data_IF_867020521113
#
_entry.id   IF_867020521113
#
_cell.length_a   1.000
_cell.length_b   1.000
_cell.length_c   1.000
_cell.angle_alpha   90.00
_cell.angle_beta   90.00
_cell.angle_gamma   90.00
#
_symmetry.space_group_name_H-M   'P 1'
#
loop_
_entity.id
_entity.type
_entity.pdbx_description
1 polymer ?
#
# COMPACT_ATOMS: atom_id res chain seq x y z
N UNK A 1 -15.74 4.31 -11.65
CA UNK A 1 -17.58 5.15 -12.07
C UNK A 1 -17.45 5.61 -13.51
N UNK A 2 -18.69 5.92 -14.09
CA UNK A 2 -18.92 6.08 -15.17
C UNK A 2 -17.92 7.24 -15.86
N UNK A 3 -18.07 8.01 -15.14
CA UNK A 3 -17.16 9.16 -15.15
C UNK A 3 -15.97 9.16 -15.62
N UNK A 4 -14.76 8.74 -14.41
CA UNK A 4 -13.89 8.41 -14.33
C UNK A 4 -12.83 7.47 -15.54
N UNK A 5 -13.86 6.75 -16.20
CA UNK A 5 -13.45 5.97 -16.94
C UNK A 5 -13.75 6.49 -18.84
N UNK A 6 -14.42 7.52 -18.83
CA UNK A 6 -14.56 8.33 -20.08
C UNK A 6 -13.48 9.39 -19.78
N UNK A 7 -13.05 10.24 -18.72
CA UNK A 7 -11.78 10.88 -18.13
C UNK A 7 -10.41 9.90 -19.07
N UNK A 8 -10.37 8.23 -17.98
CA UNK A 8 -9.10 8.06 -18.72
C UNK A 8 -9.02 7.68 -19.87
N UNK A 9 -10.23 7.36 -20.84
CA UNK A 9 -10.53 7.51 -22.25
C UNK A 9 -9.70 8.08 -22.90
N UNK A 10 -10.08 9.64 -22.69
CA UNK A 10 -9.89 10.67 -23.50
C UNK A 10 -8.37 10.72 -23.30
N UNK A 11 -7.88 11.01 -21.68
CA UNK A 11 -6.27 10.63 -21.75
C UNK A 11 -5.51 9.85 -22.23
N UNK A 12 -6.29 8.58 -22.72
CA UNK A 12 -5.24 7.86 -23.27
C UNK A 12 -5.42 8.36 -24.80
N UNK A 13 -5.93 9.15 -25.18
CA UNK A 13 -6.60 8.75 -26.82
C UNK A 13 -5.49 9.92 -27.19
N UNK A 14 -5.27 11.13 -26.02
CA UNK A 14 -4.45 12.22 -26.07
C UNK A 14 -3.03 11.65 -26.35
N UNK A 15 -2.59 11.01 -25.61
CA UNK A 15 -1.16 10.33 -25.09
C UNK A 15 -0.86 9.61 -26.45
N UNK A 16 -1.82 9.09 -27.10
CA UNK A 16 -1.75 8.24 -28.33
C UNK A 16 -1.34 8.85 -29.26
N UNK A 17 -1.52 10.14 -29.12
CA UNK A 17 -1.63 11.44 -30.14
C UNK A 17 -0.32 12.44 -29.87
N UNK A 18 -0.55 12.62 -28.58
CA UNK A 18 0.53 13.87 -28.36
C UNK A 18 1.20 12.91 -26.71
N UNK A 19 2.42 12.02 -27.13
CA UNK A 19 2.68 11.57 -25.88
C UNK A 19 3.59 12.53 -25.10
N UNK A 20 3.43 12.24 -23.34
CA UNK A 20 4.58 12.98 -22.56
C UNK A 20 4.67 12.00 -21.93
N UNK A 21 6.17 12.51 -21.07
CA UNK A 21 6.58 12.35 -19.92
C UNK A 21 5.74 11.43 -18.59
N UNK A 22 4.84 10.66 -18.78
CA UNK A 22 3.71 9.98 -17.92
C UNK A 22 3.57 9.00 -18.02
N UNK A 23 2.93 7.90 -17.23
CA UNK A 23 2.65 6.42 -17.02
C UNK A 23 1.75 6.28 -18.26
N UNK A 24 0.68 6.90 -18.45
CA UNK A 24 -0.30 6.65 -19.34
C UNK A 24 0.42 6.92 -20.71
N UNK A 25 1.41 7.39 -20.65
CA UNK A 25 1.67 7.56 -22.37
C UNK A 25 2.78 5.94 -22.10
N UNK A 26 3.32 5.85 -21.49
CA UNK A 26 4.04 4.44 -21.02
C UNK A 26 3.25 3.33 -21.54
N UNK A 27 2.18 3.19 -20.44
CA UNK A 27 1.21 2.25 -21.03
C UNK A 27 0.84 1.90 -22.17
N UNK A 28 -0.28 3.01 -22.98
CA UNK A 28 -0.46 2.96 -24.43
C UNK A 28 0.74 2.52 -25.72
N UNK A 29 1.93 2.63 -25.40
CA UNK A 29 3.10 2.87 -25.88
C UNK A 29 3.64 1.06 -25.91
N UNK A 30 3.87 0.63 -24.77
CA UNK A 30 3.53 -0.90 -24.60
C UNK A 30 2.76 -1.35 -25.33
N UNK A 31 1.35 -1.18 -25.28
CA UNK A 31 0.19 -1.60 -25.74
C UNK A 31 0.50 -1.58 -27.51
N UNK A 32 1.26 -0.60 -28.17
CA UNK A 32 1.37 -0.39 -29.42
C UNK A 32 2.32 -1.02 -30.01
N UNK A 33 3.08 -1.14 -28.94
CA UNK A 33 4.69 -2.08 -29.39
C UNK A 33 4.13 -3.59 -29.35
N UNK A 34 3.11 -4.23 -28.97
CA UNK A 34 2.49 -5.85 -28.63
C UNK A 34 4.01 -6.18 -28.03
N UNK A 35 4.93 -5.51 -26.97
CA UNK A 35 5.46 -6.28 -25.41
C UNK A 35 4.75 -6.38 -24.49
N UNK A 36 4.03 -5.90 -24.55
CA UNK A 36 2.81 -6.16 -23.24
C UNK A 36 1.01 -5.97 -23.76
N UNK A 37 0.35 -7.25 -24.33
CA UNK A 37 -0.74 -6.86 -25.08
C UNK A 37 -1.91 -6.49 -23.84
N UNK A 38 -2.19 -5.68 -23.41
CA UNK A 38 -2.85 -4.92 -22.70
C UNK A 38 -3.85 -4.50 -23.55
N UNK A 39 -5.20 -4.51 -23.11
CA UNK A 39 -6.54 -4.08 -24.10
C UNK A 39 -6.70 -2.83 -22.84
N UNK A 40 -7.40 -1.76 -23.79
CA UNK A 40 -8.00 -0.17 -23.05
C UNK A 40 -8.51 -0.68 -21.93
N UNK A 41 -9.60 -1.28 -21.52
CA UNK A 41 -9.75 -1.92 -20.64
C UNK A 41 -9.11 -2.14 -19.56
N UNK A 42 -8.23 -2.88 -19.63
CA UNK A 42 -6.93 -3.10 -18.68
C UNK A 42 -6.06 -2.43 -18.34
N UNK A 43 -5.68 -1.08 -19.34
CA UNK A 43 -5.21 -0.07 -19.26
C UNK A 43 -6.05 0.75 -18.23
N UNK A 44 -7.18 1.22 -18.13
CA UNK A 44 -8.49 1.61 -17.53
C UNK A 44 -8.64 1.40 -16.40
N UNK A 45 -8.89 -0.31 -15.75
CA UNK A 45 -8.77 -0.64 -14.51
C UNK A 45 -7.35 -0.72 -13.90
N UNK A 46 -5.97 -0.68 -14.23
CA UNK A 46 -4.90 -0.34 -13.77
C UNK A 46 -4.67 1.44 -13.29
N UNK A 47 -5.05 2.23 -14.62
CA UNK A 47 -4.88 3.75 -13.81
C UNK A 47 -5.71 3.63 -12.88
N UNK A 48 -7.28 3.17 -12.98
CA UNK A 48 -8.13 3.23 -11.59
C UNK A 48 -7.40 2.73 -10.25
N UNK A 49 -7.22 1.56 -10.23
CA UNK A 49 -5.98 1.08 -8.90
C UNK A 49 -5.21 1.57 -8.67
N UNK A 50 -4.38 2.55 -9.56
CA UNK A 50 -3.37 3.03 -8.82
C UNK A 50 -4.10 4.67 -8.48
N UNK A 51 -5.03 5.07 -9.23
CA UNK A 51 -5.30 6.31 -8.66
C UNK A 51 -6.10 6.21 -7.11
N UNK A 52 -7.08 5.27 -6.64
CA UNK A 52 -7.86 4.71 -5.86
C UNK A 52 -6.60 4.11 -4.66
N UNK A 53 -5.93 3.58 -4.89
CA UNK A 53 -4.75 2.63 -4.26
C UNK A 53 -3.92 4.04 -3.96
N UNK A 54 -3.31 5.28 -4.71
CA UNK A 54 -2.32 5.92 -4.20
C UNK A 54 -3.35 6.99 -3.19
N UNK A 55 -4.14 7.15 -3.33
CA UNK A 55 -5.11 8.79 -3.06
C UNK A 55 -5.50 8.48 -1.55
N UNK A 56 -6.02 7.65 -1.59
CA UNK A 56 -7.18 7.17 0.47
C UNK A 56 -5.53 6.56 1.09
N UNK A 57 -5.20 5.65 0.90
CA UNK A 57 -4.62 5.02 2.04
C UNK A 57 -2.88 5.94 2.63
N UNK A 58 -2.36 7.05 1.42
CA UNK A 58 -1.91 8.15 2.13
C UNK A 58 -2.17 8.96 2.28
N UNK A 59 -3.52 9.41 2.32
CA UNK A 59 -3.85 10.53 2.78
C UNK A 59 -4.39 10.11 4.66
N UNK A 60 -5.03 8.95 4.98
CA UNK A 60 -5.18 8.08 5.65
C UNK A 60 -3.70 8.01 6.70
N UNK A 61 -2.59 7.84 6.12
CA UNK A 61 -1.31 7.38 6.39
C UNK A 61 -0.64 8.66 7.10
N UNK A 62 -0.63 9.69 6.22
CA UNK A 62 -0.45 10.91 6.77
C UNK A 62 -1.14 11.52 7.96
N UNK A 63 -2.69 10.89 8.18
CA UNK A 63 -3.49 11.66 9.18
C UNK A 63 -3.30 10.89 10.92
N UNK A 64 -3.09 9.26 10.31
CA UNK A 64 -2.61 8.39 11.26
C UNK A 64 -1.29 9.09 11.90
N UNK A 65 -0.02 9.34 11.13
CA UNK A 65 1.14 10.00 11.58
C UNK A 65 1.53 10.92 12.59
N UNK A 66 -0.03 12.06 11.96
CA UNK A 66 -0.12 13.28 12.23
C UNK A 66 -0.57 13.09 14.06
N UNK A 67 -1.63 11.99 13.50
CA UNK A 67 -2.37 11.62 15.40
C UNK A 67 -1.69 11.39 16.15
N UNK A 68 -0.74 9.83 15.49
CA UNK A 68 0.37 9.65 16.78
C UNK A 68 1.27 10.49 17.46
N UNK A 69 1.35 11.16 16.43
CA UNK A 69 2.24 12.44 16.96
C UNK A 69 2.05 13.34 17.88
N UNK A 70 0.40 13.28 17.70
CA UNK A 70 0.05 14.77 18.54
C UNK A 70 -0.21 14.26 19.89
N UNK A 71 -0.19 12.61 19.44
CA UNK A 71 -0.85 11.90 21.24
C UNK A 71 0.61 11.60 22.02
N UNK A 72 1.51 11.42 21.12
CA UNK A 72 2.80 11.06 21.76
C UNK A 72 3.88 12.26 21.97
N UNK A 73 4.05 13.01 22.49
CA UNK A 73 4.77 14.22 22.67
C UNK A 73 6.07 14.19 22.33
N UNK A 74 6.41 12.97 23.02
CA UNK A 74 7.86 12.51 23.68
C UNK A 74 8.46 12.22 22.36
N UNK A 75 7.83 11.54 21.37
CA UNK A 75 8.58 11.25 20.23
C UNK A 75 8.47 11.67 19.20
N UNK A 76 7.85 13.24 19.20
CA UNK A 76 7.50 14.02 18.74
C UNK A 76 8.89 15.21 18.69
N UNK A 77 8.88 15.49 20.23
CA UNK A 77 10.31 15.96 20.23
C UNK A 77 11.29 15.03 20.07
N UNK A 78 11.47 13.84 20.29
CA UNK A 78 13.08 12.97 19.55
C UNK A 78 12.84 13.40 18.21
N UNK A 79 11.67 13.37 17.28
CA UNK A 79 12.10 13.48 15.73
C UNK A 79 12.49 15.29 15.74
N UNK A 80 12.07 16.04 16.36
CA UNK A 80 12.15 17.49 16.02
C UNK A 80 13.59 17.33 16.73
N UNK A 81 14.17 16.68 17.52
CA UNK A 81 15.47 16.81 17.71
C UNK A 81 16.82 15.92 16.82
N UNK A 82 16.22 14.83 16.54
CA UNK A 82 17.17 13.90 15.53
C UNK A 82 16.22 14.06 13.84
N UNK A 83 16.22 14.78 13.01
CA UNK A 83 14.86 14.90 12.09
C UNK A 83 16.02 13.41 10.96
N UNK A 84 16.60 12.78 11.53
CA UNK A 84 17.67 11.52 11.09
C UNK A 84 16.75 10.46 11.23
N UNK A 85 15.94 10.62 12.09
CA UNK A 85 14.60 9.08 12.40
C UNK A 85 13.29 9.84 11.28
N UNK A 86 13.28 10.56 10.53
CA UNK A 86 12.65 10.50 9.84
C UNK A 86 11.38 9.37 8.99
N UNK A 87 12.62 8.41 8.44
CA UNK A 87 12.62 7.31 7.58
C UNK A 87 12.05 6.28 8.27
N UNK A 88 13.03 6.20 9.56
CA UNK A 88 12.25 5.17 10.94
C UNK A 88 11.07 5.63 11.92
N UNK A 89 10.87 6.80 11.45
CA UNK A 89 9.15 7.26 12.23
C UNK A 89 8.33 6.92 10.86
N UNK A 90 8.63 6.97 9.90
CA UNK A 90 7.10 6.70 8.75
C UNK A 90 7.28 4.94 9.02
N UNK A 91 8.21 4.07 8.69
CA UNK A 91 8.08 2.61 9.37
C UNK A 91 7.44 1.97 10.29
N UNK A 92 7.34 3.25 11.79
CA UNK A 92 7.04 2.75 12.72
C UNK A 92 5.19 3.45 12.93
N UNK A 93 4.78 4.40 12.28
CA UNK A 93 3.59 4.79 11.76
C UNK A 93 3.22 3.72 11.10
N UNK A 94 3.15 3.08 9.86
CA UNK A 94 3.19 2.04 9.01
C UNK A 94 3.07 0.69 10.10
N UNK A 95 3.71 0.68 10.68
CA UNK A 95 3.66 -0.76 12.03
C UNK A 95 2.39 -0.63 12.88
N UNK A 96 2.28 1.07 13.31
CA UNK A 96 1.70 0.86 14.36
C UNK A 96 0.35 0.80 14.14
N UNK A 97 0.13 2.05 13.04
CA UNK A 97 -1.21 2.32 12.88
C UNK A 97 -0.99 2.71 11.11
N UNK A 98 -1.31 1.07 10.66
CA UNK A 98 -1.16 1.18 9.22
C UNK A 98 -2.91 1.85 8.02
N UNK A 99 -2.77 2.54 7.64
CA UNK A 99 -4.10 2.51 6.74
C UNK A 99 -4.75 1.06 6.28
N UNK A 100 -4.32 0.50 5.87
CA UNK A 100 -4.98 -0.80 5.89
C UNK A 100 -5.11 -1.77 6.88
N UNK A 101 -5.53 -2.78 7.58
CA UNK A 101 -5.53 -3.02 8.22
C UNK A 101 -5.96 -4.45 8.78
N UNK A 102 -6.80 -5.02 7.43
CA UNK A 102 -6.70 -6.34 7.19
C UNK A 102 -6.42 -6.10 5.47
N UNK A 103 -6.52 -7.49 4.82
CA UNK A 103 -6.45 -8.43 3.34
C UNK A 103 -7.28 -9.22 3.48
N UNK A 104 -8.00 -10.05 2.34
CA UNK A 104 -8.77 -10.76 2.09
C UNK A 104 -8.26 -11.50 0.81
N UNK A 105 -8.37 -13.11 0.92
CA UNK A 105 -7.97 -14.22 0.18
C UNK A 105 -8.99 -15.65 -0.21
N UNK A 106 -9.38 -15.65 -1.25
CA UNK A 106 -10.10 -16.64 -1.52
C UNK A 106 -9.21 -18.14 -1.45
N UNK A 107 -9.54 -19.30 -0.84
CA UNK A 107 -9.03 -20.24 -0.73
C UNK A 107 -9.12 -21.15 -1.92
N UNK A 108 -8.30 -21.73 -2.73
CA UNK A 108 -8.73 -22.35 -4.52
C UNK A 108 -8.79 -23.77 -4.43
N UNK A 109 -8.24 -24.00 -3.40
CA UNK A 109 -8.44 -26.14 -3.21
C UNK A 109 -8.29 -25.55 -1.65
N UNK A 110 -8.74 -26.98 -0.75
CA UNK A 110 -8.99 -27.55 0.41
C UNK A 110 -7.34 -27.45 0.72
N UNK A 111 -7.00 -26.63 1.72
CA UNK A 111 -5.56 -26.90 2.43
C UNK A 111 -5.41 -26.61 3.70
N UNK A 112 -4.12 -27.10 4.74
CA UNK A 112 -4.41 -26.58 6.04
C UNK A 112 -3.01 -25.70 6.09
N UNK A 113 -3.58 -24.46 6.64
CA UNK A 113 -2.73 -23.67 6.76
C UNK A 113 -2.56 -23.13 8.64
N UNK A 114 -1.52 -23.46 9.27
CA UNK A 114 -1.11 -23.84 10.55
C UNK A 114 -1.83 -24.25 11.43
N UNK A 115 -2.27 -25.76 11.15
CA UNK A 115 -2.75 -26.41 11.82
C UNK A 115 -4.66 -26.11 11.16
N UNK A 116 -4.96 -25.08 10.70
CA UNK A 116 -6.62 -24.93 10.33
C UNK A 116 -6.76 -25.15 9.25
N UNK A 117 -7.92 -26.34 9.23
CA UNK A 117 -8.30 -26.82 7.25
C UNK A 117 -8.74 -25.61 6.96
N UNK A 118 -9.25 -25.31 5.92
CA UNK A 118 -9.38 -24.71 4.73
C UNK A 118 -10.15 -25.38 3.77
N UNK A 119 -11.32 -24.77 3.70
CA UNK A 119 -11.85 -25.60 2.59
C UNK A 119 -11.93 -24.42 1.18
N UNK A 120 -12.08 -24.83 -0.36
CA UNK A 120 -12.12 -24.25 -1.06
C UNK A 120 -13.18 -23.15 -0.67
N UNK A 121 -13.01 -22.11 -1.71
CA UNK A 121 -13.86 -20.94 -1.90
C UNK A 121 -14.21 -19.85 -0.88
N UNK A 122 -13.64 -20.44 0.26
CA UNK A 122 -13.25 -19.97 1.75
C UNK A 122 -12.96 -18.50 1.88
N UNK A 123 -13.31 -17.45 2.19
CA UNK A 123 -12.85 -16.14 2.53
C UNK A 123 -11.77 -16.29 3.66
N UNK A 124 -10.68 -16.15 3.62
CA UNK A 124 -9.90 -15.62 4.85
C UNK A 124 -8.92 -14.44 4.56
N UNK A 125 -9.56 -13.83 5.90
CA UNK A 125 -9.23 -12.20 6.68
C UNK A 125 -7.55 -12.48 7.21
N UNK A 126 -6.43 -12.09 6.68
CA UNK A 126 -5.15 -11.70 7.19
C UNK A 126 -5.33 -10.04 7.55
N UNK A 127 -5.45 -10.34 9.15
CA UNK A 127 -5.12 -8.96 10.03
C UNK A 127 -3.89 -8.78 9.70
N UNK A 128 -3.50 -7.79 9.15
CA UNK A 128 -2.00 -6.52 8.83
C UNK A 128 -1.67 -6.03 9.95
N UNK A 129 -2.57 -5.65 10.59
CA UNK A 129 -2.76 -4.52 11.98
C UNK A 129 -2.44 -5.87 13.39
N UNK A 130 -2.98 -7.00 12.90
CA UNK A 130 -2.27 -7.98 14.23
C UNK A 130 -0.44 -8.36 13.92
N UNK A 131 -0.58 -8.61 12.71
CA UNK A 131 0.72 -9.41 12.61
C UNK A 131 1.79 -8.23 13.04
N UNK A 132 1.54 -6.68 12.85
CA UNK A 132 2.48 -5.63 12.85
C UNK A 132 2.00 -5.22 14.45
N UNK A 133 1.54 -6.00 15.16
CA UNK A 133 1.60 -6.13 16.92
C UNK A 133 1.72 -7.12 17.73
N UNK A 134 2.20 -8.36 17.18
CA UNK A 134 2.64 -9.94 17.14
C UNK A 134 4.01 -9.57 18.17
N UNK A 135 3.63 -9.84 19.26
CA UNK A 135 5.03 -9.61 20.28
C UNK A 135 6.10 -10.70 20.18
N UNK A 136 5.66 -11.81 18.97
CA UNK A 136 6.27 -12.99 18.72
C UNK A 136 7.84 -11.98 18.09
N UNK A 137 7.53 -11.12 17.45
CA UNK A 137 8.09 -10.37 16.08
C UNK A 137 8.45 -8.82 16.75
N UNK A 138 7.36 -8.07 17.45
CA UNK A 138 7.91 -6.95 18.23
C UNK A 138 8.23 -7.02 19.65
N UNK A 139 9.03 -6.39 19.70
CA UNK A 139 9.23 -6.42 21.26
C UNK A 139 8.76 -4.86 21.70
N UNK A 140 7.53 -5.28 22.53
CA UNK A 140 6.54 -3.68 22.96
C UNK A 140 5.77 -3.18 21.79
N UNK A 141 4.91 -4.27 21.22
CA UNK A 141 4.49 -3.63 20.26
C UNK A 141 3.20 -3.41 20.00
N UNK A 142 2.99 -3.05 21.41
CA UNK A 142 1.73 -2.12 21.25
C UNK A 142 2.66 -0.62 22.08
N UNK A 143 3.76 -0.51 21.88
CA UNK A 143 4.44 1.11 22.30
C UNK A 143 4.48 1.74 20.56
N UNK A 144 4.43 2.90 20.87
CA UNK A 144 4.56 3.51 19.25
C UNK A 144 6.37 3.94 20.11
N UNK A 145 7.10 3.71 19.29
CA UNK A 145 8.36 4.57 19.51
C UNK A 145 9.32 4.14 18.20
N UNK A 146 9.32 5.38 17.90
CA UNK A 146 10.43 6.11 16.61
C UNK A 146 12.13 5.19 16.40
N UNK A 147 12.30 5.19 17.70
CA UNK A 147 13.75 5.05 18.36
C UNK A 147 14.15 3.61 18.18
N UNK A 148 12.90 3.02 18.42
CA UNK A 148 13.86 1.59 18.41
C UNK A 148 13.68 1.15 16.64
N UNK A 149 15.12 0.11 16.46
CA UNK A 149 14.76 -0.59 14.71
C UNK A 149 14.32 -1.77 15.11
N UNK A 150 13.16 -2.02 14.79
CA UNK A 150 12.14 -3.17 14.46
C UNK A 150 12.21 -4.00 13.19
N UNK A 151 12.00 -5.25 13.50
CA UNK A 151 11.40 -5.57 12.23
C UNK A 151 10.48 -5.40 11.00
N UNK A 152 10.67 -5.81 9.91
CA UNK A 152 9.96 -5.17 9.32
C UNK A 152 8.65 -6.16 9.08
N UNK A 153 7.42 -4.78 9.18
CA UNK A 153 6.02 -4.92 9.31
C UNK A 153 5.60 -5.32 7.89
N UNK A 154 4.49 -5.59 8.17
CA UNK A 154 3.58 -6.06 6.54
C UNK A 154 2.48 -5.22 6.43
N UNK A 155 2.67 -3.88 6.79
CA UNK A 155 1.47 -2.95 6.32
C UNK A 155 1.21 -2.55 4.86
N UNK A 156 2.46 -2.90 4.16
CA UNK A 156 2.69 -3.51 2.43
C UNK A 156 1.75 -4.67 2.01
N UNK A 157 1.68 -5.23 3.12
CA UNK A 157 1.37 -7.24 2.56
C UNK A 157 2.67 -7.59 2.33
N UNK A 158 2.50 -8.73 1.43
CA UNK A 158 4.02 -9.51 0.52
C UNK A 158 3.29 -10.44 -0.28
N UNK A 159 4.47 -11.09 -0.18
CA UNK A 159 4.68 -11.97 -1.41
C UNK A 159 4.50 -11.61 -2.93
N UNK A 160 3.79 -12.34 -3.77
CA UNK A 160 3.33 -11.51 -5.59
C UNK A 160 2.59 -10.05 -5.31
N UNK A 161 1.63 -9.68 -4.45
CA UNK A 161 0.96 -8.93 -4.14
C UNK A 161 1.33 -7.91 -3.11
N UNK A 162 2.73 -7.62 -3.45
CA UNK A 162 3.20 -6.36 -2.43
C UNK A 162 2.83 -5.24 -3.01
N UNK A 163 2.71 -4.48 -2.26
CA UNK A 163 2.32 -2.74 -2.78
C UNK A 163 3.27 -2.34 -3.26
N UNK A 164 2.77 -1.93 -4.42
CA UNK A 164 3.45 -1.39 -5.88
C UNK A 164 3.97 -0.07 -5.50
N UNK A 165 3.21 0.52 -4.71
CA UNK A 165 3.17 1.80 -4.12
C UNK A 165 4.16 2.48 -2.67
N UNK A 166 4.41 1.20 -2.61
CA UNK A 166 4.99 1.54 -1.03
C UNK A 166 6.29 2.22 -0.99
N UNK A 167 7.15 2.39 -2.20
CA UNK A 167 8.45 2.99 -2.65
C UNK A 167 7.62 4.68 -2.20
N UNK A 168 6.77 5.26 -3.07
CA UNK A 168 6.25 6.29 -3.30
C UNK A 168 5.77 6.53 -2.12
N UNK A 169 4.61 5.72 -1.07
CA UNK A 169 4.06 5.76 -0.05
C UNK A 169 5.05 6.54 1.42
N UNK A 170 6.23 6.27 1.11
CA UNK A 170 7.44 6.16 2.15
C UNK A 170 8.03 7.89 1.96
N UNK A 171 7.86 8.32 1.05
CA UNK A 171 8.50 9.50 0.31
C UNK A 171 7.38 10.99 0.69
N UNK A 172 6.29 10.29 0.20
CA UNK A 172 4.76 11.40 0.73
C UNK A 172 4.95 11.73 2.34
#
# INVERSE_FOLDING_TARGET
SYALDADFTELMDARRTAPQDDLITDMVQLQASGDAPLTDDEIRINLGALLVGGNLTTTDLIGNGVWLFLTHPDQLAALKANPALGPQAVEEVLRYEAPVSATSRIVEADRTVAGCPMKARQVVFCSLASANRDETMFEQSERFDITQKRASHVAFGGGPHICIGAPLARME
#
